data_IF_850063425822
#
_entry.id   IF_850063425822
#
_cell.length_a   1.000
_cell.length_b   1.000
_cell.length_c   1.000
_cell.angle_alpha   90.00
_cell.angle_beta   90.00
_cell.angle_gamma   90.00
#
_symmetry.space_group_name_H-M   'P 1'
#
loop_
_entity.id
_entity.type
_entity.pdbx_description
1 polymer ?
#
# COMPACT_ATOMS: atom_id res chain seq x y z
N UNK A 1 -15.65 4.73 -10.97
CA UNK A 1 -17.00 3.94 -11.64
C UNK A 1 -18.17 4.49 -10.62
N UNK A 2 -17.98 4.05 -9.32
CA UNK A 2 -18.63 3.97 -7.85
C UNK A 2 -19.25 5.57 -7.59
N UNK A 3 -18.60 6.29 -8.10
CA UNK A 3 -18.64 7.53 -7.44
C UNK A 3 -19.64 8.19 -8.61
N UNK A 4 -19.66 7.87 -9.75
CA UNK A 4 -20.39 8.41 -11.05
C UNK A 4 -21.42 7.90 -10.32
N UNK A 5 -21.78 6.93 -10.24
CA UNK A 5 -23.04 6.13 -10.29
C UNK A 5 -24.16 6.60 -8.98
N UNK A 6 -23.36 7.16 -7.97
CA UNK A 6 -23.73 7.87 -7.07
C UNK A 6 -23.96 9.17 -7.17
N UNK A 7 -22.85 9.85 -8.33
CA UNK A 7 -23.30 10.87 -8.92
C UNK A 7 -24.84 11.09 -10.03
N UNK A 8 -24.82 10.00 -10.42
CA UNK A 8 -26.05 9.83 -11.32
C UNK A 8 -27.65 9.21 -10.83
N UNK A 9 -27.54 8.78 -9.53
CA UNK A 9 -28.36 8.96 -8.84
C UNK A 9 -28.91 10.23 -8.17
N UNK A 10 -27.85 10.80 -7.62
CA UNK A 10 -28.08 12.25 -7.08
C UNK A 10 -29.04 13.16 -8.02
N UNK A 11 -27.97 12.94 -8.97
CA UNK A 11 -29.02 13.67 -10.61
C UNK A 11 -30.33 13.39 -11.33
N UNK A 12 -30.48 11.81 -10.67
CA UNK A 12 -32.03 11.77 -10.86
C UNK A 12 -33.07 12.00 -9.48
N UNK A 13 -32.73 12.11 -8.20
CA UNK A 13 -33.27 12.79 -7.33
C UNK A 13 -33.77 14.20 -7.40
N UNK A 14 -32.84 14.99 -8.18
CA UNK A 14 -32.47 16.62 -8.58
C UNK A 14 -33.64 16.38 -9.76
N UNK A 15 -33.18 16.01 -10.61
CA UNK A 15 -34.21 15.87 -12.07
C UNK A 15 -35.84 15.44 -11.31
N UNK A 16 -36.26 14.52 -10.38
CA UNK A 16 -37.34 14.33 -9.81
C UNK A 16 -38.09 15.47 -9.30
N UNK A 17 -37.20 16.36 -8.74
CA UNK A 17 -38.18 17.50 -7.70
C UNK A 17 -38.37 18.18 -8.67
N UNK A 18 -37.54 18.30 -9.63
CA UNK A 18 -38.10 19.77 -10.59
C UNK A 18 -39.14 19.31 -11.30
N UNK A 19 -39.40 18.20 -11.59
CA UNK A 19 -40.73 17.77 -12.38
C UNK A 19 -41.53 17.89 -11.75
N UNK A 20 -41.53 17.42 -10.33
CA UNK A 20 -42.52 17.97 -9.45
C UNK A 20 -43.17 19.02 -9.18
N UNK A 21 -41.64 19.89 -9.33
CA UNK A 21 -42.50 21.43 -8.69
C UNK A 21 -43.00 22.24 -10.12
N UNK A 22 -42.80 21.39 -11.83
CA UNK A 22 -42.87 22.15 -12.95
C UNK A 22 -44.22 21.33 -13.54
N UNK A 23 -44.45 19.73 -12.74
CA UNK A 23 -45.47 19.55 -14.33
C UNK A 23 -46.54 19.05 -12.87
N UNK A 24 -47.95 19.18 -12.84
CA UNK A 24 -48.95 19.44 -12.02
C UNK A 24 -48.88 17.22 -11.82
N UNK A 25 -47.70 16.31 -12.23
CA UNK A 25 -47.85 15.07 -12.57
C UNK A 25 -46.94 15.18 -11.11
N UNK A 26 -47.49 14.97 -10.13
CA UNK A 26 -46.39 14.11 -8.65
C UNK A 26 -46.05 13.11 -8.58
N UNK A 27 -47.02 11.94 -9.06
CA UNK A 27 -46.29 10.88 -9.35
C UNK A 27 -45.35 10.47 -10.03
N UNK A 28 -45.17 11.28 -11.41
CA UNK A 28 -44.04 10.88 -11.87
C UNK A 28 -43.04 11.46 -11.41
N UNK A 29 -42.68 12.51 -10.60
CA UNK A 29 -41.78 13.39 -9.86
C UNK A 29 -41.09 12.47 -8.79
N UNK A 30 -42.13 11.80 -8.08
CA UNK A 30 -42.27 11.37 -6.65
C UNK A 30 -41.42 10.11 -7.11
N UNK A 31 -42.15 9.28 -8.06
CA UNK A 31 -41.05 7.50 -8.52
C UNK A 31 -39.59 8.05 -9.02
N UNK A 32 -39.22 8.97 -9.87
CA UNK A 32 -37.95 9.23 -10.47
C UNK A 32 -37.38 9.67 -8.96
N UNK A 33 -37.07 10.49 -8.43
CA UNK A 33 -36.89 10.92 -7.13
C UNK A 33 -36.36 9.14 -6.27
N UNK A 34 -37.41 8.59 -5.97
CA UNK A 34 -37.38 6.92 -5.23
C UNK A 34 -36.60 6.72 -5.99
N UNK A 35 -36.27 6.36 -7.44
CA UNK A 35 -35.65 5.31 -8.43
C UNK A 35 -34.33 6.17 -8.02
N UNK A 36 -33.91 7.04 -8.07
CA UNK A 36 -32.74 7.88 -8.00
C UNK A 36 -32.27 7.64 -6.33
N UNK A 37 -32.95 8.00 -5.50
CA UNK A 37 -32.46 7.65 -4.08
C UNK A 37 -32.20 5.78 -3.71
N UNK A 38 -33.12 5.33 -4.40
CA UNK A 38 -32.78 3.90 -4.25
C UNK A 38 -31.19 3.51 -4.88
N UNK A 39 -31.23 4.06 -6.06
CA UNK A 39 -29.82 3.76 -6.79
C UNK A 39 -28.91 4.59 -6.22
N UNK A 40 -28.72 5.43 -5.69
CA UNK A 40 -27.25 6.31 -4.95
C UNK A 40 -27.07 5.98 -3.53
N UNK A 41 -28.34 5.16 -2.80
CA UNK A 41 -28.41 4.43 -1.82
C UNK A 41 -28.01 2.87 -1.87
N UNK A 42 -27.93 2.27 -3.57
CA UNK A 42 -27.42 1.13 -3.13
C UNK A 42 -26.06 1.00 -3.47
N UNK A 43 -25.26 2.20 -3.91
CA UNK A 43 -23.88 2.23 -4.37
C UNK A 43 -22.93 3.10 -3.35
N UNK A 44 -23.67 3.42 -2.66
CA UNK A 44 -22.94 3.79 -1.11
C UNK A 44 -22.21 3.14 -0.24
N UNK A 45 -22.79 1.76 -0.04
CA UNK A 45 -21.92 0.42 0.54
C UNK A 45 -20.70 0.18 -0.01
N UNK A 46 -20.54 -0.47 -1.35
CA UNK A 46 -19.73 -0.64 -1.86
C UNK A 46 -18.05 0.41 -1.95
N UNK A 47 -18.78 1.64 -1.67
CA UNK A 47 -18.03 3.32 -1.77
C UNK A 47 -17.48 3.13 -0.75
N UNK A 48 -17.94 3.16 0.86
CA UNK A 48 -17.58 2.85 1.59
C UNK A 48 -16.49 1.42 1.52
N UNK A 49 -16.94 0.28 1.11
CA UNK A 49 -15.96 -1.01 1.60
C UNK A 49 -14.76 -0.63 0.69
N UNK A 50 -15.07 -0.37 -0.86
CA UNK A 50 -13.94 -0.01 -1.20
C UNK A 50 -13.24 1.33 -0.70
N UNK A 51 -13.53 1.71 -0.22
CA UNK A 51 -12.84 3.59 0.50
C UNK A 51 -11.76 3.03 1.38
N UNK A 52 -12.31 1.96 2.38
CA UNK A 52 -11.88 1.49 3.62
C UNK A 52 -10.35 1.07 3.06
N UNK A 53 -10.42 -0.03 1.79
CA UNK A 53 -9.64 -1.12 1.69
C UNK A 53 -8.52 0.02 0.88
N UNK A 54 -8.60 0.94 0.39
CA UNK A 54 -8.08 2.22 -0.07
C UNK A 54 -6.73 2.35 0.96
N UNK A 55 -7.85 3.16 1.92
CA UNK A 55 -7.22 3.94 3.12
C UNK A 55 -6.23 2.51 3.59
N UNK A 56 -6.70 1.16 3.87
CA UNK A 56 -5.54 0.23 4.33
C UNK A 56 -4.26 0.22 3.51
N UNK A 57 -4.43 0.62 2.10
CA UNK A 57 -3.26 0.40 1.04
C UNK A 57 -1.92 1.61 1.80
N UNK A 58 -2.60 2.87 2.13
CA UNK A 58 -1.31 4.05 2.81
C UNK A 58 -0.72 3.37 3.57
N UNK A 59 -1.27 2.77 4.92
CA UNK A 59 -0.83 1.88 6.08
C UNK A 59 0.30 0.94 5.49
N UNK A 60 0.03 0.20 4.11
CA UNK A 60 0.93 -0.68 3.61
C UNK A 60 2.14 -0.18 3.11
N UNK A 61 2.16 0.71 2.82
CA UNK A 61 3.45 1.81 2.01
C UNK A 61 4.27 2.46 3.42
N UNK A 62 3.94 2.45 4.24
CA UNK A 62 4.69 3.31 5.15
C UNK A 62 5.04 2.04 6.28
N UNK A 63 4.31 1.23 6.49
CA UNK A 63 5.10 -0.32 6.76
C UNK A 63 6.54 -0.57 6.14
N UNK A 64 5.97 -0.82 4.33
CA UNK A 64 7.38 -1.38 4.05
C UNK A 64 8.45 -0.48 3.97
N UNK A 65 7.88 0.89 3.95
CA UNK A 65 9.19 2.45 3.48
C UNK A 65 9.84 1.93 5.22
N UNK A 66 9.15 1.93 6.52
CA UNK A 66 9.48 1.45 7.24
C UNK A 66 11.05 -0.17 7.49
N UNK A 67 10.45 -1.04 7.19
CA UNK A 67 11.05 -2.06 6.59
C UNK A 67 12.36 -2.01 5.83
N UNK A 68 12.21 -1.32 4.92
CA UNK A 68 13.22 -0.71 3.60
C UNK A 68 14.48 -0.48 4.60
N UNK A 69 13.93 0.62 5.94
CA UNK A 69 15.00 1.49 6.06
C UNK A 69 15.79 0.74 7.46
N UNK A 70 14.79 0.24 8.07
CA UNK A 70 15.29 -0.98 9.33
C UNK A 70 16.47 -1.65 8.54
N UNK A 71 15.78 -2.53 7.32
CA UNK A 71 16.90 -3.19 6.46
C UNK A 71 18.56 -2.49 5.95
N UNK A 72 18.07 -1.08 5.42
CA UNK A 72 19.22 -0.17 5.32
C UNK A 72 19.92 0.23 6.51
N UNK A 73 19.23 0.04 7.47
CA UNK A 73 20.46 0.43 8.81
C UNK A 73 20.75 -1.04 9.05
N UNK A 74 20.04 -2.20 9.19
CA UNK A 74 21.40 -3.94 9.03
C UNK A 74 22.54 -3.89 8.33
N UNK A 75 21.79 -3.22 7.25
CA UNK A 75 23.21 -3.16 5.75
C UNK A 75 24.51 -2.05 6.41
N UNK A 76 24.06 -0.89 7.25
CA UNK A 76 25.18 -0.53 7.58
C UNK A 76 25.89 -0.63 8.80
N UNK A 77 25.04 -1.46 9.98
CA UNK A 77 25.69 -2.39 11.07
C UNK A 77 26.65 -3.14 10.80
N UNK A 78 26.07 -3.97 9.75
CA UNK A 78 27.20 -5.30 9.54
C UNK A 78 28.15 -4.42 8.26
N UNK A 79 28.31 -3.68 7.69
CA UNK A 79 28.77 -3.21 7.07
C UNK A 79 30.35 -2.80 7.72
N UNK A 80 29.90 -2.17 9.04
CA UNK A 80 30.85 -1.59 10.28
C UNK A 80 31.27 -2.64 11.17
N UNK A 81 30.72 -3.50 11.31
CA UNK A 81 31.08 -4.68 11.85
C UNK A 81 32.50 -5.45 10.97
N UNK A 82 31.92 -5.80 9.45
CA UNK A 82 33.13 -5.83 8.65
C UNK A 82 34.69 -4.83 8.54
N UNK A 83 34.30 -3.86 8.38
CA UNK A 83 35.50 -2.70 8.62
C UNK A 83 36.27 -2.99 9.81
N UNK A 84 35.76 -3.18 11.12
CA UNK A 84 36.04 -3.57 12.40
C UNK A 84 37.06 -4.66 12.23
N UNK A 85 36.54 -6.09 11.43
CA UNK A 85 37.09 -7.40 11.33
C UNK A 85 38.29 -6.79 10.64
N UNK A 86 38.73 -6.05 9.32
CA UNK A 86 39.00 -5.80 8.19
C UNK A 86 40.46 -4.84 8.66
N UNK A 87 40.69 -4.19 9.80
CA UNK A 87 41.59 -3.60 10.24
C UNK A 87 43.19 -4.50 10.77
N UNK A 88 42.52 -5.87 11.41
CA UNK A 88 43.29 -6.64 11.23
C UNK A 88 43.90 -7.45 9.81
N UNK A 89 43.60 -7.08 8.47
CA UNK A 89 44.07 -7.67 7.07
C UNK A 89 43.74 -6.54 6.15
N UNK A 90 44.75 -5.84 5.99
CA UNK A 90 45.24 -4.68 5.54
C UNK A 90 45.08 -4.75 3.53
N UNK A 91 44.14 -5.82 3.14
CA UNK A 91 43.86 -5.79 1.65
C UNK A 91 42.60 -5.76 0.95
N UNK A 92 42.34 -5.12 0.78
CA UNK A 92 40.96 -4.55 -0.31
C UNK A 92 39.68 -3.85 -0.06
N UNK A 93 39.71 -2.67 0.76
CA UNK A 93 38.87 -1.93 1.07
C UNK A 93 38.07 -1.39 0.02
N UNK A 94 38.65 -1.30 -1.54
CA UNK A 94 37.56 -1.36 -2.53
C UNK A 94 36.24 -1.86 -2.58
N UNK A 95 35.36 -1.71 -1.93
CA UNK A 95 33.74 -1.78 -2.33
C UNK A 95 33.22 -2.81 -1.61
N UNK A 96 33.11 -2.43 -0.15
CA UNK A 96 32.33 -2.95 0.97
C UNK A 96 31.43 -2.03 1.07
N UNK A 97 31.55 -0.22 1.31
CA UNK A 97 30.42 0.15 1.05
C UNK A 97 29.00 -0.14 1.16
N UNK A 98 28.78 -0.61 -0.38
CA UNK A 98 28.03 -0.58 -1.30
C UNK A 98 27.42 -1.81 -1.17
N UNK A 99 27.74 -3.18 -0.15
CA UNK A 99 27.68 -4.14 -0.56
C UNK A 99 26.29 -4.65 0.80
N UNK A 100 25.06 -5.17 -0.05
CA UNK A 100 23.98 -5.76 0.90
C UNK A 100 24.82 -6.88 2.21
N UNK A 101 24.37 -6.63 3.58
CA UNK A 101 24.38 -7.40 4.16
C UNK A 101 24.31 -9.08 4.48
N UNK A 102 23.50 -9.69 2.57
CA UNK A 102 23.67 -10.62 2.87
C UNK A 102 24.89 -10.79 1.67
N UNK A 103 25.48 -10.07 0.86
CA UNK A 103 26.70 -10.21 0.55
C UNK A 103 27.84 -10.01 0.85
N UNK A 104 27.79 -9.37 2.07
CA UNK A 104 28.88 -9.23 3.49
C UNK A 104 28.88 -10.59 3.96
N UNK A 105 28.38 -11.37 4.36
CA UNK A 105 27.98 -12.93 5.25
C UNK A 105 28.77 -13.35 4.22
N UNK A 106 28.38 -13.86 2.95
CA UNK A 106 28.77 -14.34 1.88
C UNK A 106 30.46 -14.22 1.74
N UNK A 107 30.78 -13.31 1.62
CA UNK A 107 32.05 -13.12 1.27
C UNK A 107 32.95 -12.99 2.64
N UNK A 108 32.40 -13.10 4.00
CA UNK A 108 32.57 -13.17 5.03
C UNK A 108 32.10 -14.40 6.53
N UNK A 109 32.15 -15.25 5.61
CA UNK A 109 31.21 -16.84 6.35
C UNK A 109 31.31 -16.65 7.74
N UNK A 110 32.50 -16.67 8.29
CA UNK A 110 32.75 -16.20 9.87
C UNK A 110 32.18 -15.53 10.67
N UNK A 111 31.40 -14.64 9.94
CA UNK A 111 30.57 -13.40 10.69
C UNK A 111 28.71 -14.47 10.74
N UNK A 112 28.96 -15.34 10.14
CA UNK A 112 27.70 -16.18 10.47
C UNK A 112 27.46 -17.05 11.92
N UNK A 113 28.79 -16.78 12.42
CA UNK A 113 28.94 -17.39 14.04
C UNK A 113 28.97 -16.01 15.11
N UNK A 114 28.88 -15.25 14.97
CA UNK A 114 28.45 -13.83 15.66
C UNK A 114 26.73 -13.57 15.61
N UNK A 115 26.74 -13.98 16.81
CA UNK A 115 25.18 -13.85 17.35
C UNK A 115 24.39 -12.86 17.50
N UNK A 116 25.28 -11.91 17.22
CA UNK A 116 24.34 -10.13 16.86
C UNK A 116 24.37 -10.57 15.31
N UNK A 117 25.12 -10.78 14.61
CA UNK A 117 25.04 -11.27 12.82
C UNK A 117 23.90 -11.95 12.68
N UNK A 118 23.91 -12.68 13.52
CA UNK A 118 22.88 -13.59 12.72
C UNK A 118 21.49 -13.66 13.49
N UNK A 119 21.53 -12.68 14.55
CA UNK A 119 20.34 -12.29 14.92
C UNK A 119 19.68 -10.77 14.01
N UNK A 120 20.16 -9.51 13.25
CA UNK A 120 20.22 -9.08 12.49
C UNK A 120 20.14 -9.66 11.09
N UNK A 121 20.48 -10.91 10.46
CA UNK A 121 20.19 -10.96 9.18
C UNK A 121 18.65 -12.16 9.34
N UNK A 122 18.17 -12.62 10.45
CA UNK A 122 17.33 -12.92 10.15
C UNK A 122 15.97 -12.29 10.30
N UNK A 123 16.29 -10.56 11.28
CA UNK A 123 15.13 -9.43 10.86
C UNK A 123 15.38 -9.11 9.42
N UNK A 124 16.27 -8.73 8.65
CA UNK A 124 16.33 -8.50 7.08
C UNK A 124 16.29 -9.45 6.88
N UNK A 125 16.02 -10.68 6.70
CA UNK A 125 15.55 -11.54 5.91
C UNK A 125 13.79 -11.74 6.01
N UNK A 126 13.18 -11.78 7.14
CA UNK A 126 12.19 -12.02 7.50
C UNK A 126 11.49 -10.21 7.26
N UNK A 127 11.75 -8.81 7.33
CA UNK A 127 11.50 -7.67 6.27
C UNK A 127 11.39 -7.93 4.79
N UNK A 128 12.52 -8.50 4.62
CA UNK A 128 12.36 -9.01 2.84
C UNK A 128 11.43 -9.55 2.20
N UNK A 129 11.10 -10.93 3.22
CA UNK A 129 10.29 -11.49 2.61
C UNK A 129 8.66 -10.42 3.20
N UNK A 130 8.19 -10.14 4.26
CA UNK A 130 7.37 -9.08 4.20
C UNK A 130 6.99 -8.01 3.12
N UNK A 131 8.42 -7.03 3.02
CA UNK A 131 7.99 -6.24 1.71
C UNK A 131 7.32 -6.93 0.86
N UNK A 132 7.81 -7.80 0.19
CA UNK A 132 7.19 -8.46 -1.21
C UNK A 132 5.55 -9.14 -0.64
N UNK A 133 5.33 -9.50 -0.16
CA UNK A 133 4.11 -10.09 0.49
C UNK A 133 3.32 -8.78 0.67
N UNK A 134 3.70 -7.86 1.34
CA UNK A 134 3.29 -6.13 1.26
C UNK A 134 2.78 -5.46 0.21
N UNK A 135 3.77 -5.79 -0.88
CA UNK A 135 3.63 -5.33 -2.29
C UNK A 135 3.06 -6.15 -3.33
N UNK A 136 2.57 -7.47 -3.03
CA UNK A 136 2.12 -8.09 -4.07
C UNK A 136 0.50 -7.47 -3.27
N UNK A 137 0.38 -7.35 -1.99
CA UNK A 137 -1.12 -6.75 -1.23
C UNK A 137 -1.55 -5.28 -2.01
N UNK A 138 -0.37 -4.73 -2.16
CA UNK A 138 -1.08 -3.04 -2.72
C UNK A 138 -1.29 -3.31 -4.44
N UNK A 139 -0.22 -4.46 -4.65
CA UNK A 139 -0.60 -4.35 -6.19
C UNK A 139 -2.17 -5.15 -6.69
N UNK A 140 -2.89 -5.93 -5.57
CA UNK A 140 -4.20 -6.53 -5.83
C UNK A 140 -5.49 -5.29 -5.19
N UNK A 141 -4.55 -4.21 -4.77
CA UNK A 141 -5.68 -2.75 -4.54
C UNK A 141 -5.81 -2.18 -5.75
N UNK A 142 -4.75 -1.95 -6.61
CA UNK A 142 -5.17 -1.41 -7.91
C UNK A 142 -6.30 -1.34 -8.65
N UNK A 143 -6.99 -2.18 -9.27
CA UNK A 143 -8.39 -2.27 -9.31
C UNK A 143 -9.48 -1.74 -8.38
N UNK A 144 -9.01 -2.03 -7.28
CA UNK A 144 -10.49 -0.97 -6.16
C UNK A 144 -10.20 0.41 -6.36
N UNK A 145 -8.92 0.96 -6.78
CA UNK A 145 -8.92 2.29 -6.98
C UNK A 145 -9.31 2.30 -8.24
N UNK A 146 -9.12 2.03 -9.02
CA UNK A 146 -10.12 1.94 -10.96
C UNK A 146 -11.50 2.16 -10.63
N UNK A 147 -11.78 1.04 -9.60
CA UNK A 147 -13.17 1.02 -9.46
C UNK A 147 -14.21 2.60 -9.24
N UNK A 148 -13.31 2.51 -7.80
CA UNK A 148 -13.26 3.84 -7.30
C UNK A 148 -13.84 5.02 -7.86
N UNK A 149 -12.78 5.51 -8.68
CA UNK A 149 -12.55 7.32 -8.89
C UNK A 149 -12.16 6.40 -10.86
N UNK A 150 -11.78 5.64 -11.36
CA UNK A 150 -10.77 5.72 -12.93
C UNK A 150 -9.54 6.28 -12.49
N UNK A 151 -9.20 6.32 -11.51
CA UNK A 151 -7.50 6.49 -11.25
C UNK A 151 -6.74 5.58 -11.16
N UNK A 152 -5.74 5.10 -11.91
CA UNK A 152 -4.48 4.14 -11.72
C UNK A 152 -3.45 5.00 -10.94
#
# INVERSE_FOLDING_TARGET
MIILMIAIGILLVAVGIIIDKKTDSLEMGVMISAIGGAHAILWILPCIFVGIAISSGTTLEEKISLMEAENSNIDTQICEIVEGYKDFEKSTLEGVSNKSANVLIQLYPELKSDELVAKQMDIYMDNKSNIVSLKKELIDQRPLKWWLYFGG
#
